data_IF_065391673453
#
_entry.id   IF_065391673453
#
_cell.length_a   1.000
_cell.length_b   1.000
_cell.length_c   1.000
_cell.angle_alpha   90.00
_cell.angle_beta   90.00
_cell.angle_gamma   90.00
#
_symmetry.space_group_name_H-M   'P 1'
#
loop_
_entity.id
_entity.type
_entity.pdbx_description
1 polymer ?
#
# COMPACT_ATOMS: atom_id res chain seq x y z
N UNK A 1 0.12 60.66 44.68
CA UNK A 1 1.10 60.81 43.34
C UNK A 1 2.11 59.54 43.44
N UNK A 2 2.16 59.42 41.87
CA UNK A 2 3.15 58.22 41.83
C UNK A 2 2.93 56.63 42.36
N UNK A 3 2.47 55.69 41.53
CA UNK A 3 2.80 54.94 40.61
C UNK A 3 4.25 54.25 40.20
N UNK A 4 4.29 53.12 40.44
CA UNK A 4 5.39 52.16 39.98
C UNK A 4 4.99 50.73 39.71
N UNK A 5 4.47 50.67 38.86
CA UNK A 5 4.68 49.16 38.09
C UNK A 5 4.78 47.98 38.31
N UNK A 6 4.18 47.00 38.33
CA UNK A 6 4.76 46.06 38.59
C UNK A 6 4.98 45.13 36.96
N UNK A 7 6.17 44.41 36.90
CA UNK A 7 6.47 43.84 35.85
C UNK A 7 5.39 42.77 35.48
N UNK A 8 4.36 43.19 34.68
CA UNK A 8 3.22 41.93 33.50
C UNK A 8 4.31 41.41 32.63
N UNK A 9 5.02 40.26 33.41
CA UNK A 9 5.53 39.50 32.62
C UNK A 9 4.06 38.18 32.01
N UNK A 10 3.39 38.24 31.25
CA UNK A 10 2.37 37.48 30.89
C UNK A 10 3.20 36.73 29.84
N UNK A 11 2.81 35.39 29.90
CA UNK A 11 3.36 34.24 29.29
C UNK A 11 3.05 34.16 27.55
N UNK A 12 3.56 35.12 26.63
CA UNK A 12 2.58 35.23 25.20
C UNK A 12 2.22 33.84 24.38
N UNK A 13 1.14 33.52 25.04
CA UNK A 13 0.42 32.84 24.26
C UNK A 13 0.95 32.58 22.51
N UNK A 14 1.45 31.08 22.60
CA UNK A 14 2.37 31.10 21.11
C UNK A 14 1.01 30.89 20.13
N UNK A 15 0.09 31.00 20.77
CA UNK A 15 -1.56 30.36 20.10
C UNK A 15 -2.01 31.86 19.26
N UNK A 16 -1.50 32.26 18.09
CA UNK A 16 -2.18 32.49 16.96
C UNK A 16 -1.23 33.33 16.11
N UNK A 17 -0.64 32.75 15.14
CA UNK A 17 -0.10 33.75 14.27
C UNK A 17 -1.24 33.20 12.86
N UNK A 18 -2.38 34.07 12.12
CA UNK A 18 -2.78 33.84 11.66
C UNK A 18 -2.56 34.41 9.90
N UNK A 19 -0.77 34.79 9.66
CA UNK A 19 -0.92 35.27 8.97
C UNK A 19 0.25 34.87 7.86
N UNK A 20 0.58 33.63 8.15
CA UNK A 20 1.55 32.90 6.97
C UNK A 20 0.78 32.17 6.34
N UNK A 21 0.68 32.70 5.12
CA UNK A 21 -0.49 32.03 3.94
C UNK A 21 -0.28 32.55 2.40
N UNK A 22 0.87 32.94 2.46
CA UNK A 22 1.17 33.73 0.99
C UNK A 22 0.22 33.37 -0.29
N UNK A 23 0.00 34.15 -0.96
CA UNK A 23 -0.79 34.12 -2.27
C UNK A 23 -0.15 33.04 -3.37
N UNK A 24 0.94 33.33 -3.60
CA UNK A 24 2.11 32.42 -4.42
C UNK A 24 2.33 30.86 -3.71
N UNK A 25 2.27 30.37 -3.03
CA UNK A 25 2.40 28.98 -2.18
C UNK A 25 0.54 28.19 -3.09
N UNK A 26 -0.03 28.86 -2.58
CA UNK A 26 -1.33 28.58 -2.65
C UNK A 26 -1.59 28.19 -4.53
N UNK A 27 -1.01 28.95 -4.83
CA UNK A 27 -1.19 28.83 -6.78
C UNK A 27 0.18 27.48 -7.54
N UNK A 28 0.84 27.51 -6.48
CA UNK A 28 1.96 26.22 -6.83
C UNK A 28 1.48 24.56 -6.01
N UNK A 29 0.61 25.11 -5.23
CA UNK A 29 -0.48 24.01 -4.62
C UNK A 29 -1.25 23.66 -5.25
N UNK A 30 -2.16 24.41 -5.60
CA UNK A 30 -3.33 24.57 -6.84
C UNK A 30 -2.71 23.40 -8.51
N UNK A 31 -1.58 24.17 -8.60
CA UNK A 31 -0.81 23.61 -10.41
C UNK A 31 -0.05 22.15 -10.11
N UNK A 32 0.39 21.80 -9.03
CA UNK A 32 0.47 20.40 -8.41
C UNK A 32 -0.60 19.60 -8.59
N UNK A 33 -1.36 20.10 -7.69
CA UNK A 33 -3.03 19.23 -7.47
C UNK A 33 -3.75 19.14 -9.21
N UNK A 34 -3.68 19.84 -10.19
CA UNK A 34 -4.06 19.74 -11.57
C UNK A 34 -3.34 18.88 -12.49
N UNK A 35 -1.74 18.72 -11.99
CA UNK A 35 -1.25 17.36 -12.97
C UNK A 35 -1.46 16.47 -12.44
N UNK A 36 -1.11 16.09 -11.34
CA UNK A 36 -1.89 14.98 -10.08
C UNK A 36 -3.17 14.73 -10.59
N UNK A 37 -4.01 15.11 -10.55
CA UNK A 37 -5.56 14.78 -11.68
C UNK A 37 -5.44 14.35 -12.38
N UNK A 38 -4.60 15.20 -13.52
CA UNK A 38 -4.59 15.39 -14.94
C UNK A 38 -4.03 13.50 -15.22
N UNK A 39 -2.81 13.87 -14.20
CA UNK A 39 -2.44 12.09 -14.54
C UNK A 39 -3.02 11.23 -13.92
N UNK A 40 -3.62 11.48 -13.18
CA UNK A 40 -4.75 10.09 -12.47
C UNK A 40 -5.74 9.36 -13.50
N UNK A 41 -6.23 10.74 -13.91
CA UNK A 41 -7.49 10.49 -14.63
C UNK A 41 -6.91 10.03 -16.14
N UNK A 42 -6.12 9.93 -16.61
CA UNK A 42 -5.35 9.35 -17.73
C UNK A 42 -4.76 8.39 -17.72
N UNK A 43 -4.25 7.90 -16.39
CA UNK A 43 -3.86 6.64 -15.52
C UNK A 43 -5.32 6.01 -15.74
N UNK A 44 -6.14 6.24 -14.95
CA UNK A 44 -7.68 5.76 -15.02
C UNK A 44 -8.40 5.68 -16.09
N UNK A 45 -8.49 6.13 -16.87
CA UNK A 45 -9.11 5.59 -18.37
C UNK A 45 -8.38 4.56 -19.41
N UNK A 46 -6.97 4.63 -18.92
CA UNK A 46 -6.64 3.34 -19.39
C UNK A 46 -6.48 2.14 -18.95
N UNK A 47 -6.33 2.50 -17.51
CA UNK A 47 -6.35 1.04 -16.43
C UNK A 47 -8.06 0.73 -16.40
N UNK A 48 -9.13 1.14 -16.57
CA UNK A 48 -10.28 0.42 -16.51
C UNK A 48 -10.26 -0.46 -17.53
N UNK A 49 -9.77 -0.33 -18.85
CA UNK A 49 -9.97 -1.72 -20.08
C UNK A 49 -9.49 -2.76 -19.98
N UNK A 50 -7.97 -2.46 -19.20
CA UNK A 50 -6.75 -3.09 -19.18
C UNK A 50 -7.30 -4.50 -17.39
N UNK A 51 -8.17 -3.39 -16.64
CA UNK A 51 -8.47 -4.50 -15.35
C UNK A 51 -9.63 -5.03 -15.55
N UNK A 52 -10.18 -4.78 -16.61
CA UNK A 52 -11.70 -5.47 -17.28
C UNK A 52 -11.26 -6.71 -17.89
N UNK A 53 -10.55 -6.39 -18.77
CA UNK A 53 -9.74 -7.90 -19.57
C UNK A 53 -9.46 -8.81 -18.54
N UNK A 54 -7.98 -8.32 -17.63
CA UNK A 54 -7.58 -9.04 -16.03
C UNK A 54 -8.45 -9.62 -15.78
N UNK A 55 -9.36 -9.02 -15.05
CA UNK A 55 -11.08 -9.82 -14.20
C UNK A 55 -11.32 -10.77 -14.49
N UNK A 56 -11.95 -10.69 -16.04
CA UNK A 56 -12.50 -12.22 -16.29
C UNK A 56 -11.36 -13.21 -16.31
N UNK A 57 -10.78 -13.05 -16.30
CA UNK A 57 -9.60 -13.98 -16.55
C UNK A 57 -8.74 -14.61 -15.56
N UNK A 58 -8.60 -13.49 -14.39
CA UNK A 58 -8.37 -13.57 -13.11
C UNK A 58 -9.56 -13.87 -12.26
N UNK A 59 -10.84 -14.17 -12.81
CA UNK A 59 -11.49 -14.40 -11.61
C UNK A 59 -11.94 -15.98 -12.00
N UNK A 60 -11.78 -16.99 -12.99
CA UNK A 60 -11.71 -17.89 -13.76
C UNK A 60 -10.60 -18.67 -12.91
N UNK A 61 -9.63 -18.14 -12.70
CA UNK A 61 -8.36 -18.88 -12.74
C UNK A 61 -8.37 -19.25 -10.64
N UNK A 62 -8.89 -17.69 -10.27
CA UNK A 62 -8.58 -17.60 -8.86
C UNK A 62 -9.82 -18.61 -8.42
N UNK A 63 -11.36 -18.61 -9.14
CA UNK A 63 -12.11 -19.54 -8.32
C UNK A 63 -11.79 -20.84 -8.47
N UNK A 64 -11.03 -21.39 -9.02
CA UNK A 64 -10.41 -22.73 -9.21
C UNK A 64 -9.25 -22.87 -8.06
N UNK A 65 -8.78 -22.26 -7.50
CA UNK A 65 -7.46 -21.98 -6.29
C UNK A 65 -7.78 -21.46 -5.11
N UNK A 66 -8.99 -20.84 -4.94
CA UNK A 66 -9.31 -19.92 -3.65
C UNK A 66 -9.64 -20.97 -2.34
N UNK A 67 -9.11 -22.44 -2.76
CA UNK A 67 -9.50 -23.71 -1.83
C UNK A 67 -7.90 -23.68 -1.23
N UNK A 68 -7.43 -23.64 -2.19
CA UNK A 68 -6.00 -23.96 -1.92
C UNK A 68 -5.61 -22.80 -1.07
N UNK A 69 -5.62 -21.71 -1.64
CA UNK A 69 -5.13 -20.29 -0.98
C UNK A 69 -5.90 -19.76 0.42
N UNK A 70 -6.86 -20.11 0.83
CA UNK A 70 -7.70 -20.09 2.10
C UNK A 70 -6.88 -20.52 2.67
N UNK A 71 -6.74 -22.40 2.73
CA UNK A 71 -5.62 -22.81 3.07
C UNK A 71 -4.76 -22.54 3.89
N UNK A 72 -3.58 -22.18 2.92
CA UNK A 72 -2.65 -21.92 2.66
C UNK A 72 -2.67 -20.60 4.28
N UNK A 73 -3.69 -19.71 4.04
CA UNK A 73 -3.74 -18.50 4.85
C UNK A 73 -4.10 -19.05 6.29
N UNK A 74 -4.95 -20.13 6.25
CA UNK A 74 -5.35 -20.19 7.72
C UNK A 74 -4.44 -21.32 8.10
N UNK A 75 -3.61 -21.80 7.28
CA UNK A 75 -2.23 -22.75 8.20
C UNK A 75 -1.15 -21.76 8.26
N UNK A 76 -1.34 -20.36 7.89
CA UNK A 76 -0.45 -19.00 8.07
C UNK A 76 -0.76 -18.67 9.38
N UNK A 77 -2.11 -18.48 9.35
CA UNK A 77 -3.08 -17.72 11.14
C UNK A 77 -2.66 -18.94 12.44
N UNK A 78 -2.75 -19.75 11.86
CA UNK A 78 -2.38 -21.03 12.83
C UNK A 78 -0.53 -20.89 13.57
N UNK A 79 -0.18 -20.82 12.39
CA UNK A 79 1.59 -20.84 12.65
C UNK A 79 1.91 -19.48 13.31
N UNK A 80 1.07 -18.11 13.17
CA UNK A 80 1.44 -16.86 13.86
C UNK A 80 0.93 -16.88 14.96
N UNK A 81 -0.24 -17.63 15.29
CA UNK A 81 -1.00 -17.76 16.50
C UNK A 81 -0.16 -18.50 17.76
N UNK A 82 0.48 -19.90 17.01
CA UNK A 82 1.25 -21.05 17.91
C UNK A 82 2.74 -20.03 18.59
N UNK A 83 2.90 -19.25 17.07
CA UNK A 83 4.74 -18.35 17.80
C UNK A 83 4.07 -17.25 18.78
N UNK A 84 3.14 -16.83 18.58
CA UNK A 84 2.36 -15.93 19.48
C UNK A 84 2.31 -16.63 21.32
N UNK A 85 1.89 -17.89 20.89
CA UNK A 85 1.94 -18.65 22.23
C UNK A 85 3.28 -19.10 22.91
N UNK A 86 4.16 -19.43 22.24
CA UNK A 86 5.66 -19.39 22.38
C UNK A 86 6.32 -18.50 23.21
N UNK A 87 5.87 -17.59 23.52
CA UNK A 87 6.46 -15.67 23.46
C UNK A 87 6.56 -15.49 24.70
N UNK A 88 6.15 -16.37 25.66
CA UNK A 88 5.99 -16.41 27.16
C UNK A 88 5.09 -15.26 27.60
N UNK A 89 4.84 -14.29 29.12
CA UNK A 89 4.37 -13.51 29.33
C UNK A 89 4.56 -12.30 29.39
N UNK A 90 4.02 -12.06 27.40
CA UNK A 90 4.23 -10.53 27.44
C UNK A 90 2.93 -10.30 26.56
N UNK A 91 1.70 -9.88 27.30
CA UNK A 91 0.52 -10.17 26.85
C UNK A 91 0.31 -9.22 25.80
N UNK A 92 0.72 -7.50 25.63
CA UNK A 92 0.81 -7.03 24.48
C UNK A 92 1.44 -7.81 23.47
N UNK A 93 2.24 -8.38 23.58
CA UNK A 93 2.99 -8.43 22.35
C UNK A 93 2.39 -10.02 21.98
N UNK A 94 1.95 -10.74 22.78
CA UNK A 94 0.84 -12.25 22.44
C UNK A 94 -0.52 -11.38 21.78
N UNK A 95 -0.95 -10.10 22.25
CA UNK A 95 -2.09 -9.34 21.65
C UNK A 95 -1.97 -8.80 20.24
N UNK A 96 -1.20 -8.83 19.80
CA UNK A 96 -0.72 -8.68 18.22
C UNK A 96 -0.45 -9.46 17.64
N UNK A 97 -0.13 -10.71 17.72
CA UNK A 97 -0.09 -11.65 17.27
C UNK A 97 -1.41 -12.67 17.42
N UNK A 98 -2.11 -12.96 18.31
CA UNK A 98 -3.44 -12.90 18.21
C UNK A 98 -4.38 -11.86 17.04
N UNK A 99 -4.34 -10.98 17.31
CA UNK A 99 -4.97 -9.55 16.40
C UNK A 99 -4.55 -9.92 14.69
N UNK A 100 -3.56 -10.41 14.43
CA UNK A 100 -2.42 -10.90 13.43
C UNK A 100 -3.35 -12.27 12.71
N UNK A 101 -3.57 -13.10 13.82
CA UNK A 101 -3.88 -14.63 13.72
C UNK A 101 -5.46 -14.14 13.00
N UNK A 102 -6.40 -13.67 13.78
CA UNK A 102 -7.47 -13.64 13.71
C UNK A 102 -7.92 -12.42 12.68
N UNK A 103 -7.04 -11.55 11.99
CA UNK A 103 -7.13 -10.91 10.91
C UNK A 103 -6.98 -11.76 9.55
N UNK A 104 -5.96 -12.63 9.84
CA UNK A 104 -5.55 -13.84 8.72
C UNK A 104 -6.85 -14.61 8.54
N UNK A 105 -7.66 -15.36 9.93
CA UNK A 105 -8.77 -16.03 9.93
C UNK A 105 -9.44 -15.74 8.72
N UNK A 106 -9.93 -14.47 9.08
CA UNK A 106 -11.02 -13.67 8.44
C UNK A 106 -10.87 -13.72 6.92
N UNK A 107 -9.87 -13.56 6.50
CA UNK A 107 -9.25 -13.23 5.38
C UNK A 107 -9.18 -14.62 4.66
N UNK A 108 -8.41 -15.74 5.07
CA UNK A 108 -9.17 -17.38 4.59
C UNK A 108 -10.54 -17.63 4.22
N UNK A 109 -11.26 -17.58 5.39
CA UNK A 109 -12.35 -17.33 5.02
C UNK A 109 -13.55 -16.46 4.30
N UNK A 110 -12.86 -15.27 4.22
CA UNK A 110 -13.49 -14.56 3.08
C UNK A 110 -13.32 -14.58 1.66
N UNK A 111 -11.82 -15.35 1.58
CA UNK A 111 -11.54 -15.82 0.51
C UNK A 111 -11.93 -17.25 -0.56
N UNK A 112 -12.39 -18.47 1.14
CA UNK A 112 -13.12 -19.22 0.25
C UNK A 112 -14.61 -19.46 0.15
N UNK A 113 -15.93 -18.38 0.42
CA UNK A 113 -16.80 -17.76 0.93
C UNK A 113 -17.02 -16.64 -0.58
N UNK A 114 -16.13 -16.07 -0.93
CA UNK A 114 -16.93 -14.40 -1.77
C UNK A 114 -15.58 -14.62 -2.95
N UNK A 115 -16.51 -14.45 -4.25
CA UNK A 115 -16.33 -14.28 -5.03
C UNK A 115 -15.56 -12.76 -5.19
N UNK A 116 -14.02 -12.52 -6.03
CA UNK A 116 -13.34 -11.51 -6.16
C UNK A 116 -14.38 -9.92 -6.74
N UNK A 117 -15.51 -10.38 -7.24
CA UNK A 117 -16.41 -9.47 -7.51
C UNK A 117 -16.90 -8.74 -6.22
N UNK A 118 -17.13 -9.33 -4.91
CA UNK A 118 -17.69 -8.60 -4.02
C UNK A 118 -16.48 -7.90 -2.99
N UNK A 119 -15.68 -8.55 -3.47
CA UNK A 119 -14.34 -7.82 -2.49
C UNK A 119 -13.99 -6.50 -2.71
N UNK A 120 -14.20 -6.40 -4.95
CA UNK A 120 -13.96 -4.71 -4.74
C UNK A 120 -15.09 -3.73 -3.84
N UNK A 121 -15.70 -4.37 -3.61
CA UNK A 121 -17.16 -2.86 -3.13
C UNK A 121 -16.58 -2.79 -1.70
N UNK A 122 -16.35 -3.72 -0.72
CA UNK A 122 -15.82 -4.12 0.53
C UNK A 122 -14.16 -3.25 0.34
N UNK A 123 -13.42 -3.17 -0.12
CA UNK A 123 -12.07 -2.23 -0.25
C UNK A 123 -12.46 -0.82 -0.70
N UNK A 124 -13.42 -0.55 -1.74
CA UNK A 124 -13.63 0.45 -1.62
C UNK A 124 -13.98 1.56 0.08
N UNK A 125 -14.83 0.63 0.57
CA UNK A 125 -15.53 1.21 1.55
C UNK A 125 -14.01 1.19 2.77
N UNK A 126 -13.61 0.14 2.88
CA UNK A 126 -11.73 0.14 3.58
C UNK A 126 -11.07 1.26 3.25
N UNK A 127 -11.20 1.76 1.77
CA UNK A 127 -10.30 2.73 1.53
C UNK A 127 -10.80 3.83 2.13
N UNK A 128 -12.03 4.42 1.90
CA UNK A 128 -12.95 5.16 2.39
C UNK A 128 -12.89 5.61 3.93
N UNK A 129 -12.43 4.62 4.69
CA UNK A 129 -12.43 4.46 5.93
C UNK A 129 -10.81 4.49 6.76
N UNK A 130 -10.04 4.14 6.35
CA UNK A 130 -8.48 4.06 6.60
C UNK A 130 -7.52 4.76 5.35
N UNK A 131 -7.74 5.96 5.17
CA UNK A 131 -6.64 6.49 3.73
C UNK A 131 -5.40 6.01 3.70
N UNK A 132 -4.67 6.44 5.37
CA UNK A 132 -3.26 6.21 5.55
C UNK A 132 -2.79 4.95 5.22
N UNK A 133 -3.55 3.64 5.68
CA UNK A 133 -3.48 2.40 5.55
C UNK A 133 -3.76 2.19 3.87
N UNK A 134 -4.27 3.09 3.47
CA UNK A 134 -4.61 2.34 1.96
C UNK A 134 -2.95 2.99 1.31
N UNK A 135 -2.74 4.07 1.43
CA UNK A 135 -1.56 4.77 1.22
C UNK A 135 0.07 3.80 1.44
N UNK A 136 0.18 3.42 2.79
CA UNK A 136 0.92 2.44 2.88
C UNK A 136 1.50 0.95 1.97
N UNK A 137 -0.24 0.39 2.10
CA UNK A 137 -0.55 -0.47 1.81
C UNK A 137 -0.24 -0.56 -0.10
N UNK A 138 -0.46 0.43 -0.99
CA UNK A 138 0.06 0.84 -2.32
C UNK A 138 1.41 0.66 -2.36
N UNK A 139 2.06 1.47 -1.49
CA UNK A 139 3.61 1.65 -1.60
C UNK A 139 3.97 0.24 -1.42
N UNK A 140 4.09 -0.14 -0.33
CA UNK A 140 4.34 -1.71 -0.38
C UNK A 140 4.30 -2.61 -2.07
N UNK A 141 2.82 -2.85 -2.19
CA UNK A 141 2.75 -3.45 -3.00
C UNK A 141 3.30 -3.01 -4.51
N UNK A 142 3.91 -1.65 -4.55
CA UNK A 142 4.04 -1.02 -5.76
C UNK A 142 5.65 -1.35 -5.63
N UNK A 143 6.15 -1.50 -4.91
CA UNK A 143 7.83 -2.21 -3.70
C UNK A 143 7.65 -3.90 -4.67
N UNK A 144 6.78 -4.21 -4.06
CA UNK A 144 6.74 -6.04 -4.71
C UNK A 144 6.73 -5.78 -6.15
N UNK A 145 5.62 -5.59 -6.69
CA UNK A 145 5.70 -5.22 -8.12
C UNK A 145 6.93 -4.81 -9.23
N UNK A 146 7.41 -3.75 -8.65
CA UNK A 146 8.77 -3.44 -9.16
C UNK A 146 10.11 -4.19 -8.94
N UNK A 147 10.04 -5.31 -7.80
CA UNK A 147 10.90 -6.13 -7.67
C UNK A 147 10.33 -7.82 -8.76
N UNK A 148 9.12 -7.57 -8.95
CA UNK A 148 9.11 -8.81 -9.69
C UNK A 148 9.22 -8.82 -11.36
N UNK A 149 9.35 -7.30 -11.92
CA UNK A 149 9.33 -6.81 -12.97
C UNK A 149 10.79 -6.94 -13.62
N UNK A 150 11.22 -6.27 -12.03
CA UNK A 150 13.07 -6.45 -11.92
C UNK A 150 13.45 -8.12 -12.60
N UNK A 151 13.02 -8.64 -11.38
CA UNK A 151 13.16 -9.97 -11.69
C UNK A 151 12.90 -11.04 -12.59
N UNK A 152 11.98 -10.49 -13.45
CA UNK A 152 11.53 -11.19 -14.99
C UNK A 152 11.93 -10.75 -16.23
N UNK A 153 12.74 -9.73 -15.62
CA UNK A 153 14.17 -9.07 -17.09
C UNK A 153 14.85 -10.10 -16.93
N UNK A 154 14.89 -11.48 -17.11
CA UNK A 154 16.39 -11.87 -17.77
C UNK A 154 16.97 -11.37 -18.74
N UNK A 155 18.61 -11.08 -18.80
CA UNK A 155 18.87 -10.48 -19.86
C UNK A 155 19.01 -11.60 -21.23
N UNK A 156 18.54 -11.02 -22.02
CA UNK A 156 18.85 -11.80 -23.47
C UNK A 156 19.95 -12.27 -23.58
N UNK A 157 20.51 -12.92 -23.54
CA UNK A 157 22.10 -13.96 -23.78
C UNK A 157 22.09 -13.70 -25.22
N UNK A 158 22.92 -12.27 -25.08
CA UNK A 158 23.32 -12.09 -26.63
C UNK A 158 24.05 -12.86 -26.85
N UNK A 159 23.68 -13.86 -28.05
CA UNK A 159 24.81 -14.85 -28.89
C UNK A 159 26.20 -13.65 -29.66
N UNK A 160 27.07 -13.53 -28.63
CA UNK A 160 27.83 -12.69 -29.51
C UNK A 160 28.16 -13.36 -30.10
N UNK A 161 28.93 -13.44 -31.39
CA UNK A 161 28.70 -14.24 -32.57
C UNK A 161 30.52 -14.42 -32.28
N UNK A 162 30.75 -15.73 -32.42
CA UNK A 162 32.06 -16.14 -33.35
C UNK A 162 31.91 -15.83 -34.40
N UNK A 163 32.65 -15.56 -35.05
CA UNK A 163 33.30 -15.19 -36.45
C UNK A 163 34.47 -13.96 -36.86
N UNK A 164 35.62 -13.48 -35.94
CA UNK A 164 36.25 -12.39 -36.65
C UNK A 164 37.77 -12.63 -35.28
N UNK A 165 37.95 -14.09 -35.79
CA UNK A 165 39.65 -14.67 -35.72
C UNK A 165 40.52 -14.88 -36.39
N UNK A 166 39.83 -14.90 -38.06
CA UNK A 166 40.60 -16.30 -38.50
C UNK A 166 40.95 -15.12 -39.79
N UNK A 167 41.69 -13.90 -39.33
CA UNK A 167 42.35 -13.43 -40.78
C UNK A 167 43.75 -12.32 -40.02
N UNK A 168 44.51 -12.75 -39.38
CA UNK A 168 45.72 -11.92 -39.97
C UNK A 168 46.78 -12.29 -39.09
N UNK A 169 47.93 -12.26 -40.33
CA UNK A 169 49.19 -12.68 -40.07
C UNK A 169 50.48 -13.49 -39.60
#
# INVERSE_FOLDING_TARGET
>A
MAGNEFPQDAPKDPLKDPLHDGPGERAQWRALQGDVEGLADEAAERGRGLIDAARLQAQDYVERRKGDAAQSVHELAQTIRNSGRDLGDKPNVRAFFDSAADGLEQLGSSIERRSLGDFYGEAEAFARRAPVAVAVGTFVAGLIAARFIKSSSLPPDAPDGDARDSFRA
#
